data_IF_452618072876
#
_entry.id   IF_452618072876
#
_cell.length_a   1.000
_cell.length_b   1.000
_cell.length_c   1.000
_cell.angle_alpha   90.00
_cell.angle_beta   90.00
_cell.angle_gamma   90.00
#
_symmetry.space_group_name_H-M   'P 1'
#
loop_
_entity.id
_entity.type
_entity.pdbx_description
1 polymer ?
#
# COMPACT_ATOMS: atom_id res chain seq x y z
N UNK A 1 25.76 -2.72 3.31
CA UNK A 1 25.48 -1.85 4.46
C UNK A 1 25.99 -2.64 5.80
N UNK A 2 27.39 -2.23 6.90
CA UNK A 2 27.16 -2.78 7.79
C UNK A 2 26.46 -2.99 8.50
N UNK A 3 26.08 -4.52 9.47
CA UNK A 3 25.16 -3.89 10.18
C UNK A 3 23.97 -4.53 9.93
N UNK A 4 23.66 -4.53 8.73
CA UNK A 4 22.06 -5.21 8.23
C UNK A 4 22.12 -6.21 7.00
N UNK A 5 20.83 -7.09 7.43
CA UNK A 5 20.81 -8.05 6.95
C UNK A 5 19.52 -7.82 6.28
N UNK A 6 19.51 -7.94 4.65
CA UNK A 6 18.08 -8.11 3.80
C UNK A 6 17.32 -9.70 3.91
N UNK A 7 16.39 -9.62 4.19
CA UNK A 7 15.54 -10.96 3.67
C UNK A 7 14.19 -10.51 2.79
N UNK A 8 13.94 -11.71 1.62
CA UNK A 8 13.01 -11.51 1.05
C UNK A 8 11.59 -10.77 2.13
N UNK A 9 10.81 -9.69 1.11
CA UNK A 9 9.51 -10.07 1.90
C UNK A 9 8.13 -11.06 1.54
N UNK A 10 7.31 -11.03 3.00
CA UNK A 10 6.79 -11.91 2.94
C UNK A 10 6.94 -13.46 3.44
N UNK A 11 8.73 -13.88 3.78
CA UNK A 11 9.02 -14.43 4.12
C UNK A 11 9.24 -15.02 5.63
N UNK A 12 8.44 -15.83 5.74
CA UNK A 12 8.48 -16.20 6.99
C UNK A 12 10.04 -17.23 7.24
N UNK A 13 10.12 -18.28 6.94
CA UNK A 13 11.34 -19.38 6.87
C UNK A 13 11.96 -18.39 6.80
N UNK A 14 12.29 -17.55 5.92
CA UNK A 14 13.97 -16.70 5.98
C UNK A 14 13.93 -15.64 7.26
N UNK A 15 12.92 -15.04 7.79
CA UNK A 15 13.03 -14.24 8.42
C UNK A 15 13.74 -14.65 10.11
N UNK A 16 12.69 -16.21 10.06
CA UNK A 16 13.15 -16.85 11.66
C UNK A 16 14.30 -17.90 11.25
N UNK A 17 15.10 -17.84 10.18
CA UNK A 17 16.39 -18.36 10.48
C UNK A 17 17.22 -16.96 10.46
N UNK A 18 17.30 -15.75 10.36
CA UNK A 18 17.86 -15.05 10.29
C UNK A 18 17.71 -14.07 12.14
N UNK A 19 16.72 -14.24 12.62
CA UNK A 19 16.36 -14.26 13.85
C UNK A 19 17.29 -15.14 15.27
N UNK A 20 17.57 -16.29 14.60
CA UNK A 20 17.94 -17.32 15.52
C UNK A 20 19.46 -16.71 15.73
N UNK A 21 20.18 -15.89 15.26
CA UNK A 21 21.24 -14.87 15.19
C UNK A 21 21.16 -14.10 16.53
N UNK A 22 21.88 -14.92 17.71
CA UNK A 22 21.57 -13.61 19.04
C UNK A 22 22.22 -12.63 18.95
N UNK A 23 22.88 -11.84 18.04
CA UNK A 23 23.01 -10.47 17.40
C UNK A 23 22.23 -9.55 17.26
N UNK A 24 21.17 -9.70 16.41
CA UNK A 24 20.05 -9.53 15.87
C UNK A 24 19.47 -8.68 16.54
N UNK A 25 19.37 -7.18 16.94
CA UNK A 25 18.70 -6.33 17.27
C UNK A 25 17.50 -6.20 17.39
N UNK A 26 17.11 -5.83 16.55
CA UNK A 26 15.49 -5.19 15.62
C UNK A 26 15.23 -5.84 14.03
N UNK A 27 13.98 -6.34 13.86
CA UNK A 27 13.38 -6.48 12.57
C UNK A 27 12.91 -5.23 12.25
N UNK A 28 13.12 -4.59 11.24
CA UNK A 28 12.16 -3.00 10.75
C UNK A 28 11.34 -3.61 9.13
N UNK A 29 10.38 -3.67 9.05
CA UNK A 29 9.17 -3.96 7.43
C UNK A 29 8.03 -3.22 7.71
N UNK A 30 7.69 -2.42 6.62
CA UNK A 30 6.09 -1.72 6.30
C UNK A 30 5.35 -3.00 6.28
N UNK A 31 4.27 -2.80 6.78
CA UNK A 31 3.24 -3.65 7.03
C UNK A 31 2.46 -4.05 4.80
N UNK A 32 2.76 -2.98 4.73
CA UNK A 32 2.22 -2.67 3.01
C UNK A 32 3.55 -2.47 2.57
N UNK A 33 4.32 -2.98 1.61
CA UNK A 33 5.84 -2.32 0.83
C UNK A 33 5.06 -1.56 -0.11
N UNK A 34 5.41 -0.11 0.41
CA UNK A 34 4.64 1.04 -0.87
C UNK A 34 5.30 1.17 -2.20
N UNK A 35 6.45 1.62 -2.00
CA UNK A 35 7.30 1.65 -2.97
C UNK A 35 7.86 0.66 -3.74
N UNK A 36 7.95 -0.51 -3.33
CA UNK A 36 7.42 -1.65 -3.67
C UNK A 36 6.77 -2.32 -4.94
N UNK A 37 5.49 -1.15 -5.06
CA UNK A 37 4.31 -1.62 -6.04
C UNK A 37 3.42 -1.85 -4.77
N UNK A 38 3.15 -1.52 -4.17
CA UNK A 38 1.86 -1.86 -2.59
C UNK A 38 1.57 -3.45 -3.03
N UNK A 39 2.98 -3.74 -2.34
CA UNK A 39 2.80 -5.18 -1.90
C UNK A 39 2.34 -5.80 -0.56
N UNK A 40 0.99 -6.47 -0.73
CA UNK A 40 0.23 -6.96 0.38
C UNK A 40 0.85 -8.02 0.48
N UNK A 41 1.28 -8.09 1.95
CA UNK A 41 1.85 -9.49 2.48
C UNK A 41 0.67 -10.40 2.81
N UNK A 42 1.14 -11.91 2.74
CA UNK A 42 0.00 -12.84 3.02
C UNK A 42 -0.82 -12.63 4.82
N UNK A 43 -1.79 -13.20 4.61
CA UNK A 43 -2.66 -12.93 5.99
C UNK A 43 -2.18 -13.44 6.81
N UNK A 44 -2.20 -13.56 7.95
CA UNK A 44 -0.77 -13.34 9.11
C UNK A 44 0.87 -13.81 9.38
N UNK A 45 0.98 -12.35 7.86
CA UNK A 45 2.47 -12.31 8.06
C UNK A 45 2.80 -11.32 9.43
N UNK A 46 2.24 -10.50 9.65
CA UNK A 46 2.40 -9.60 11.07
C UNK A 46 2.40 -10.33 11.87
N UNK A 47 1.41 -11.08 12.09
CA UNK A 47 0.89 -11.99 13.09
C UNK A 47 2.10 -13.20 14.07
N UNK A 48 2.35 -13.52 12.67
CA UNK A 48 4.21 -14.17 12.49
C UNK A 48 5.42 -13.31 13.10
N UNK A 49 5.08 -12.60 12.32
CA UNK A 49 6.43 -11.43 12.89
C UNK A 49 6.68 -11.28 14.37
N UNK A 50 5.52 -10.54 14.61
CA UNK A 50 5.11 -10.61 16.09
C UNK A 50 5.53 -11.64 17.06
N UNK A 51 4.65 -12.78 16.82
CA UNK A 51 5.19 -14.06 17.22
C UNK A 51 6.78 -14.33 17.32
N UNK A 52 7.23 -14.62 16.01
CA UNK A 52 8.45 -14.43 16.03
C UNK A 52 10.05 -13.71 16.78
N UNK A 53 9.38 -12.30 16.11
CA UNK A 53 10.41 -11.22 17.14
C UNK A 53 9.86 -11.63 18.71
N UNK A 54 9.10 -11.87 19.24
CA UNK A 54 9.11 -12.25 21.01
C UNK A 54 9.51 -13.08 21.14
N UNK A 55 9.68 -14.18 20.32
CA UNK A 55 10.24 -15.66 21.05
C UNK A 55 11.74 -15.74 21.01
N UNK A 56 12.16 -14.76 20.13
CA UNK A 56 13.82 -14.37 19.83
C UNK A 56 14.46 -13.14 20.97
N UNK A 57 13.53 -12.54 20.99
CA UNK A 57 13.88 -11.46 21.91
C UNK A 57 14.60 -9.95 20.97
N UNK A 58 13.61 -10.24 19.98
CA UNK A 58 14.11 -9.20 19.15
C UNK A 58 13.26 -7.94 18.77
N UNK A 59 13.30 -7.07 18.82
CA UNK A 59 12.35 -6.05 18.77
C UNK A 59 11.84 -5.62 17.23
N UNK A 60 10.58 -5.28 17.17
CA UNK A 60 9.88 -5.09 15.68
C UNK A 60 9.35 -3.66 15.65
N UNK A 61 10.05 -3.32 14.79
CA UNK A 61 9.73 -2.09 14.04
C UNK A 61 8.88 -2.18 13.00
N UNK A 62 7.55 -1.87 13.10
CA UNK A 62 6.70 -1.43 12.25
C UNK A 62 6.67 0.28 11.41
N UNK A 63 7.21 0.23 10.29
CA UNK A 63 7.12 1.60 9.54
C UNK A 63 6.01 1.68 9.06
N UNK A 64 5.10 2.29 9.60
CA UNK A 64 3.69 2.92 9.17
C UNK A 64 3.71 4.63 8.57
N UNK A 65 4.91 4.81 8.15
CA UNK A 65 4.64 6.48 7.72
C UNK A 65 3.79 6.56 6.27
N UNK A 66 3.47 5.46 5.54
CA UNK A 66 2.76 5.63 4.41
C UNK A 66 1.64 4.35 4.36
N UNK A 67 1.46 3.47 5.44
CA UNK A 67 0.48 2.70 5.61
C UNK A 67 -0.57 3.02 6.68
N UNK A 68 0.06 4.17 7.63
CA UNK A 68 -0.63 4.27 9.16
C UNK A 68 -1.46 5.58 8.69
N UNK A 69 -2.19 6.18 9.83
CA UNK A 69 -3.12 7.30 9.41
C UNK A 69 -3.94 6.46 8.57
N UNK A 70 -5.22 5.75 8.51
CA UNK A 70 -6.29 5.49 7.92
C UNK A 70 -5.51 5.13 6.15
N UNK A 71 -4.59 5.21 6.20
CA UNK A 71 -4.76 5.34 4.47
C UNK A 71 -5.22 3.50 4.23
N UNK A 72 -4.79 2.81 4.90
CA UNK A 72 -5.28 1.32 4.46
C UNK A 72 -6.55 0.57 5.33
N UNK A 73 -7.84 2.00 5.68
CA UNK A 73 -8.54 1.28 6.16
C UNK A 73 -8.96 1.24 7.32
N UNK A 74 -7.68 1.14 8.07
CA UNK A 74 -7.62 1.12 9.77
C UNK A 74 -6.39 2.05 10.29
N UNK A 75 -6.60 2.74 11.54
CA UNK A 75 -5.84 3.69 12.55
C UNK A 75 -4.31 3.65 11.69
N UNK A 76 -3.69 2.07 12.25
CA UNK A 76 -2.64 1.52 11.78
C UNK A 76 -2.71 0.54 10.88
N UNK A 77 -1.64 0.09 9.72
CA UNK A 77 -2.11 -1.03 8.67
C UNK A 77 -1.91 -2.55 9.83
N UNK A 78 -0.84 -2.64 11.07
CA UNK A 78 -1.21 -3.27 11.92
C UNK A 78 -2.11 -3.87 12.93
N UNK A 79 -3.22 -3.06 12.96
CA UNK A 79 -4.88 -3.37 13.42
C UNK A 79 -5.42 -4.31 12.22
N UNK A 80 -4.76 -4.19 11.24
CA UNK A 80 -5.94 -5.12 10.52
C UNK A 80 -5.41 -7.01 11.04
N UNK A 81 -4.27 -6.71 11.27
CA UNK A 81 -4.04 -8.17 12.03
C UNK A 81 -4.07 -8.62 13.67
N UNK A 82 -4.17 -7.06 14.22
CA UNK A 82 -4.43 -7.31 15.60
C UNK A 82 -3.44 -7.15 16.48
N UNK A 83 -1.71 -6.79 15.84
CA UNK A 83 -0.60 -6.74 16.30
C UNK A 83 -0.39 -5.37 16.76
N UNK A 84 0.87 -5.64 17.94
CA UNK A 84 1.43 -4.43 17.96
C UNK A 84 2.73 -4.44 17.98
N UNK A 85 3.46 -3.33 17.01
CA UNK A 85 4.88 -3.42 17.31
C UNK A 85 5.77 -3.01 18.59
N UNK A 86 6.72 -3.11 18.76
CA UNK A 86 7.27 -2.67 19.86
C UNK A 86 8.06 -1.18 19.66
N UNK A 87 8.29 -0.57 18.11
CA UNK A 87 8.23 0.63 17.81
C UNK A 87 7.80 0.93 16.71
N UNK A 88 6.95 1.62 16.40
CA UNK A 88 6.50 2.77 15.40
C UNK A 88 6.85 3.65 14.78
N UNK A 89 6.63 3.71 13.66
CA UNK A 89 7.49 4.97 13.18
C UNK A 89 6.10 5.37 12.22
N UNK A 90 5.70 6.67 12.27
CA UNK A 90 4.73 7.73 11.68
C UNK A 90 5.37 8.71 11.29
N UNK A 91 4.66 9.34 10.26
CA UNK A 91 5.14 10.82 9.63
C UNK A 91 4.03 11.05 8.40
N UNK A 92 4.38 11.96 7.43
CA UNK A 92 3.44 11.89 6.27
C UNK A 92 2.44 12.73 6.89
N UNK A 93 0.92 12.19 6.65
CA UNK A 93 -0.13 12.56 6.94
C UNK A 93 -0.23 12.80 8.60
N UNK A 94 0.88 12.48 9.01
CA UNK A 94 0.73 13.06 10.69
C UNK A 94 0.82 15.32 10.43
N UNK A 95 1.55 15.68 9.96
CA UNK A 95 1.76 16.94 9.82
C UNK A 95 0.55 17.65 9.35
N UNK A 96 -0.58 17.32 8.64
CA UNK A 96 -1.81 18.02 8.35
C UNK A 96 -2.56 18.31 8.65
N UNK A 97 -2.47 18.30 9.88
CA UNK A 97 -3.37 18.59 11.16
C UNK A 97 -4.69 17.39 11.40
N UNK A 98 -4.40 16.30 10.94
CA UNK A 98 -5.07 15.42 10.06
C UNK A 98 -5.51 14.52 10.90
N UNK A 99 -5.08 14.42 12.47
CA UNK A 99 -5.04 13.32 13.45
C UNK A 99 -6.13 13.51 14.15
N UNK A 100 -6.73 14.90 14.47
CA UNK A 100 -8.54 15.45 14.65
C UNK A 100 -9.20 15.00 13.56
N UNK A 101 -9.26 15.24 12.71
CA UNK A 101 -10.28 15.14 11.23
C UNK A 101 -10.47 13.77 10.99
N UNK A 102 -8.90 13.44 11.26
CA UNK A 102 -9.05 11.41 10.72
C UNK A 102 -10.11 10.63 11.37
N UNK A 103 -9.81 11.09 12.67
CA UNK A 103 -11.33 10.10 14.04
C UNK A 103 -12.66 11.21 14.12
N UNK A 104 -12.64 12.25 13.89
CA UNK A 104 -13.95 12.97 13.49
C UNK A 104 -14.64 12.50 12.38
N UNK A 105 -13.47 13.05 11.15
CA UNK A 105 -14.49 12.08 10.14
C UNK A 105 -14.71 10.91 9.31
N UNK A 106 -14.03 10.05 10.08
CA UNK A 106 -14.24 8.93 10.03
C UNK A 106 -13.35 8.02 8.64
N UNK A 107 -12.12 8.75 8.33
CA UNK A 107 -11.72 8.69 7.33
C UNK A 107 -10.81 7.60 7.18
N UNK A 108 -10.11 6.51 8.43
CA UNK A 108 -10.27 4.99 8.02
C UNK A 108 -11.49 4.29 7.32
N UNK A 109 -12.28 4.96 8.20
CA UNK A 109 -13.98 3.77 7.57
C UNK A 109 -13.88 4.23 5.74
N UNK A 110 -14.03 5.89 5.64
CA UNK A 110 -14.11 6.16 4.53
C UNK A 110 -12.97 5.22 3.45
N UNK A 111 -11.42 5.41 3.49
CA UNK A 111 -10.61 4.99 2.97
C UNK A 111 -10.92 3.29 2.92
N UNK A 112 -11.56 2.30 3.63
CA UNK A 112 -11.94 0.94 3.60
C UNK A 112 -13.30 0.88 2.35
N UNK A 113 -13.95 1.70 2.63
CA UNK A 113 -15.18 1.72 1.90
C UNK A 113 -14.68 2.61 0.17
N UNK A 114 -14.03 3.36 0.26
CA UNK A 114 -13.82 4.11 -1.03
C UNK A 114 -12.53 2.97 -1.57
N UNK A 115 -11.69 2.76 -0.99
CA UNK A 115 -11.00 1.74 -1.40
C UNK A 115 -11.44 0.74 -1.77
N UNK A 116 -12.93 -0.21 -1.75
CA UNK A 116 -13.28 -1.10 -2.23
C UNK A 116 -14.23 -1.08 -3.64
N UNK A 117 -14.86 0.15 -3.44
CA UNK A 117 -15.55 0.56 -5.03
C UNK A 117 -14.42 0.66 -6.01
N UNK A 118 -12.87 1.14 -5.70
CA UNK A 118 -12.19 1.74 -6.48
C UNK A 118 -11.41 0.42 -7.15
N UNK A 119 -11.32 -0.25 -6.83
CA UNK A 119 -10.64 -1.71 -6.56
C UNK A 119 -11.22 -2.08 -7.53
N UNK A 120 -12.88 -2.12 -7.24
CA UNK A 120 -13.78 -3.22 -8.01
C UNK A 120 -14.31 -2.51 -9.44
N UNK A 121 -14.07 -0.96 -8.72
CA UNK A 121 -14.25 0.19 -10.81
C UNK A 121 -13.24 -0.33 -11.55
N UNK A 122 -11.74 -0.67 -11.16
CA UNK A 122 -10.36 -0.47 -11.74
C UNK A 122 -10.26 -2.08 -12.09
N UNK A 123 -10.85 -2.64 -11.38
CA UNK A 123 -10.82 -4.59 -12.23
C UNK A 123 -11.88 -4.65 -13.24
N UNK A 124 -12.74 -3.76 -13.82
CA UNK A 124 -13.69 -3.78 -14.86
C UNK A 124 -12.64 -3.19 -16.18
N UNK A 125 -11.47 -2.39 -16.25
CA UNK A 125 -10.13 -2.28 -17.00
C UNK A 125 -10.21 -3.57 -17.72
N UNK A 126 -10.01 -3.63 -18.84
CA UNK A 126 -9.72 -5.07 -19.87
C UNK A 126 -8.34 -5.70 -19.54
N UNK A 127 -8.18 -7.15 -19.19
CA UNK A 127 -7.02 -7.92 -18.57
C UNK A 127 -6.21 -7.42 -20.17
N UNK A 128 -6.21 -7.46 -20.99
CA UNK A 128 -5.45 -7.03 -22.22
C UNK A 128 -4.88 -6.07 -22.10
N UNK A 129 -5.07 -4.97 -21.36
CA UNK A 129 -4.54 -3.80 -20.55
C UNK A 129 -3.05 -3.97 -19.30
N UNK A 130 -4.24 -4.19 -18.50
CA UNK A 130 -3.65 -4.27 -16.65
C UNK A 130 -3.57 -5.91 -16.57
N UNK A 131 -2.75 -6.69 -15.80
CA UNK A 131 -1.98 -7.50 -15.19
C UNK A 131 -3.18 -8.05 -13.90
N UNK A 132 -2.79 -6.75 -13.09
CA UNK A 132 -3.22 -6.85 -12.17
C UNK A 132 -3.72 -5.48 -10.87
N UNK A 133 -4.87 -5.57 -10.09
CA UNK A 133 -5.28 -4.42 -9.49
C UNK A 133 -4.89 -5.34 -8.13
N UNK A 134 -4.40 -3.88 -6.85
CA UNK A 134 -3.86 -4.10 -5.83
C UNK A 134 -4.09 -3.34 -4.59
N UNK A 135 -4.04 -3.49 -3.45
CA UNK A 135 -4.24 -2.38 -2.59
C UNK A 135 -5.25 -2.69 -1.69
N UNK A 136 -5.04 -2.17 -0.55
CA UNK A 136 -5.86 -2.04 0.74
C UNK A 136 -6.23 -0.60 1.31
N UNK A 137 -7.16 -0.86 1.65
CA UNK A 137 -7.79 0.95 1.97
C UNK A 137 -7.75 1.63 0.63
N UNK A 138 -7.81 2.82 0.66
CA UNK A 138 -7.08 3.75 -0.46
C UNK A 138 -5.54 4.13 -0.84
N UNK A 139 -4.84 2.59 -0.47
CA UNK A 139 -3.65 2.36 -1.06
C UNK A 139 -3.70 1.41 -2.18
N UNK A 140 -3.98 1.77 -3.20
CA UNK A 140 -3.82 1.44 -4.53
C UNK A 140 -2.94 1.61 -5.24
N UNK A 141 -2.74 -0.04 -6.33
CA UNK A 141 -2.20 -0.43 -7.73
C UNK A 141 -2.82 -0.37 -8.13
N UNK A 142 -2.41 -0.13 -9.67
CA UNK A 142 -2.52 -1.47 -10.65
C UNK A 142 -1.16 -1.85 -11.75
N UNK A 143 -1.10 -2.85 -12.36
CA UNK A 143 -0.21 -3.25 -13.33
C UNK A 143 -0.49 -2.88 -14.48
N UNK A 144 0.29 -2.29 -15.18
CA UNK A 144 0.11 -2.53 -16.90
C UNK A 144 1.04 -3.35 -16.89
N UNK A 145 0.38 -3.97 -18.54
CA UNK A 145 0.95 -4.98 -19.32
C UNK A 145 2.26 -4.55 -20.20
N UNK A 146 3.01 -5.41 -20.57
CA UNK A 146 4.25 -4.78 -21.08
C UNK A 146 4.01 -4.18 -21.95
N UNK A 147 3.42 -3.98 -23.25
CA UNK A 147 3.11 -3.59 -24.49
C UNK A 147 2.61 -2.19 -24.30
N UNK A 148 2.09 -1.64 -22.69
CA UNK A 148 1.67 -0.01 -22.37
C UNK A 148 2.41 0.54 -21.57
N UNK A 149 3.38 1.04 -21.76
CA UNK A 149 4.00 1.63 -20.82
C UNK A 149 3.73 2.68 -20.05
N UNK A 150 3.88 2.11 -18.31
CA UNK A 150 2.99 2.53 -17.65
C UNK A 150 3.54 4.42 -17.40
N UNK A 151 4.63 4.40 -17.40
CA UNK A 151 5.05 6.16 -17.92
C UNK A 151 3.88 6.98 -18.41
N UNK A 152 4.11 6.55 -20.06
CA UNK A 152 3.09 7.17 -21.11
C UNK A 152 1.55 7.34 -20.33
N UNK A 153 1.07 5.79 -19.70
CA UNK A 153 -0.32 5.73 -19.38
C UNK A 153 -0.14 7.15 -18.12
N UNK A 154 0.54 7.59 -17.10
CA UNK A 154 1.06 8.72 -16.20
C UNK A 154 0.65 9.99 -16.81
N UNK A 155 1.21 9.85 -18.07
CA UNK A 155 1.26 11.01 -18.93
C UNK A 155 -0.10 11.36 -19.52
N UNK A 156 -0.74 10.64 -19.96
CA UNK A 156 -2.16 10.71 -20.14
C UNK A 156 -3.40 11.00 -18.96
N UNK A 157 -2.75 10.26 -18.27
CA UNK A 157 -4.13 10.54 -16.59
C UNK A 157 -3.87 12.02 -16.29
N UNK A 158 -2.47 12.59 -16.75
CA UNK A 158 -2.14 13.57 -16.53
C UNK A 158 -3.33 14.94 -17.40
N UNK A 159 -2.84 14.56 -18.72
CA UNK A 159 -3.72 15.49 -19.56
C UNK A 159 -5.49 15.69 -19.22
N UNK A 160 -5.72 13.97 -18.80
CA UNK A 160 -7.04 13.69 -18.47
C UNK A 160 -7.53 13.94 -17.28
N UNK A 161 -6.44 15.05 -16.24
CA UNK A 161 -6.78 15.81 -15.34
C UNK A 161 -6.92 14.64 -13.86
N UNK A 162 -6.03 13.61 -14.08
CA UNK A 162 -6.08 13.02 -13.10
C UNK A 162 -4.53 12.69 -12.55
N UNK A 163 -4.06 13.44 -11.57
CA UNK A 163 -2.60 12.38 -11.50
C UNK A 163 -2.30 10.92 -10.66
N UNK A 164 -1.25 10.90 -11.20
CA UNK A 164 -0.52 9.36 -11.03
C UNK A 164 0.77 9.09 -10.93
N UNK A 165 1.37 8.27 -10.59
CA UNK A 165 2.83 7.88 -10.69
C UNK A 165 3.22 6.61 -10.46
N UNK A 166 3.65 6.41 -11.92
CA UNK A 166 4.69 5.00 -11.40
C UNK A 166 5.61 4.57 -10.07
N UNK A 167 5.64 3.41 -9.55
CA UNK A 167 6.30 2.96 -9.08
C UNK A 167 7.31 1.81 -9.19
N UNK A 168 8.46 1.82 -9.35
CA UNK A 168 9.13 0.46 -10.28
C UNK A 168 8.29 0.17 -11.03
N UNK A 169 9.12 0.27 -12.79
CA UNK A 169 8.41 -0.59 -14.17
C UNK A 169 7.13 0.03 -14.03
N UNK A 170 6.13 -0.82 -14.34
CA UNK A 170 5.20 -1.21 -14.93
C UNK A 170 3.56 -1.16 -13.69
N UNK A 171 3.95 -0.55 -12.51
CA UNK A 171 2.72 -0.41 -11.63
C UNK A 171 2.50 1.26 -11.59
N UNK A 172 1.76 1.34 -11.60
CA UNK A 172 0.92 2.57 -11.28
C UNK A 172 0.25 2.36 -9.89
N UNK A 173 1.02 3.71 -9.04
CA UNK A 173 -0.01 3.93 -7.94
C UNK A 173 -0.80 4.82 -7.50
N UNK A 174 -2.24 4.79 -6.63
CA UNK A 174 -2.94 5.80 -6.84
C UNK A 174 -3.60 5.64 -5.81
N UNK A 175 -3.58 6.86 -4.85
CA UNK A 175 -3.44 7.04 -3.34
C UNK A 175 -4.36 8.25 -3.26
N UNK A 176 -5.14 8.76 -3.74
CA UNK A 176 -6.31 9.24 -3.12
C UNK A 176 -6.23 10.11 -2.20
N UNK A 177 -6.80 11.31 -1.55
CA UNK A 177 -6.58 11.84 -0.15
C UNK A 177 -8.05 10.98 0.32
N UNK A 178 -7.75 11.04 1.51
CA UNK A 178 -8.74 9.92 2.11
C UNK A 178 -10.32 10.78 2.12
N UNK A 179 -10.38 11.65 2.16
CA UNK A 179 -11.67 12.94 2.01
C UNK A 179 -13.02 12.12 0.78
N UNK A 180 -11.61 11.85 -0.36
CA UNK A 180 -12.67 11.46 -1.38
C UNK A 180 -13.98 10.92 -1.66
N UNK A 181 -14.85 11.26 -2.51
CA UNK A 181 -16.20 10.48 -2.17
C UNK A 181 -16.06 9.36 -3.36
N UNK A 182 -17.90 9.13 -3.39
CA UNK A 182 -17.86 7.56 -4.16
C UNK A 182 -17.68 8.09 -5.41
N UNK A 183 -18.57 9.56 -5.82
CA UNK A 183 -18.84 9.94 -7.23
C UNK A 183 -17.03 10.81 -7.57
N UNK A 184 -16.12 11.28 -6.82
CA UNK A 184 -15.02 11.50 -7.66
C UNK A 184 -14.02 9.82 -7.30
N UNK A 185 -14.37 8.61 -6.85
CA UNK A 185 -13.52 7.41 -7.40
C UNK A 185 -14.11 7.02 -8.30
N UNK A 186 -15.65 7.48 -8.71
CA UNK A 186 -16.50 6.93 -9.95
C UNK A 186 -15.58 7.26 -11.15
N UNK A 187 -15.46 8.39 -11.13
CA UNK A 187 -14.67 9.71 -12.18
C UNK A 187 -13.57 9.56 -12.43
N UNK A 188 -12.92 9.35 -11.06
CA UNK A 188 -11.46 8.70 -11.38
C UNK A 188 -11.16 7.70 -12.23
N UNK A 189 -11.82 6.67 -11.75
CA UNK A 189 -11.37 5.02 -12.58
C UNK A 189 -12.16 5.17 -14.16
N UNK A 190 -13.27 6.07 -13.80
CA UNK A 190 -13.86 5.95 -15.93
C UNK A 190 -12.85 7.10 -16.59
N UNK A 191 -12.00 8.15 -15.77
CA UNK A 191 -10.82 8.35 -16.33
C UNK A 191 -9.65 7.81 -16.75
N UNK A 192 -9.31 6.78 -16.03
CA UNK A 192 -8.10 5.64 -15.76
C UNK A 192 -8.65 4.69 -17.13
N UNK A 193 -10.13 4.34 -16.84
CA UNK A 193 -10.39 3.34 -17.94
C UNK A 193 -10.48 3.98 -19.22
N UNK A 194 -11.09 4.93 -19.86
CA UNK A 194 -10.52 5.71 -20.62
C UNK A 194 -8.92 6.21 -20.93
N UNK A 195 -8.32 6.47 -20.38
CA UNK A 195 -6.64 6.67 -20.95
C UNK A 195 -6.41 5.61 -21.62
N UNK A 196 -6.82 4.03 -20.55
CA UNK A 196 -6.34 2.55 -21.08
C UNK A 196 -6.96 2.02 -22.32
N UNK A 197 -8.21 2.70 -22.43
CA UNK A 197 -8.72 2.36 -23.79
C UNK A 197 -7.82 3.17 -24.99
N UNK A 198 -7.93 4.43 -24.88
CA UNK A 198 -6.54 5.01 -26.00
C UNK A 198 -5.55 4.52 -26.36
N UNK A 199 -5.24 3.76 -25.83
CA UNK A 199 -4.31 2.69 -26.38
C UNK A 199 -4.64 1.95 -27.41
N UNK A 200 -5.66 1.79 -27.55
CA UNK A 200 -6.24 1.03 -28.91
C UNK A 200 -6.26 1.80 -30.32
N UNK A 201 -6.17 3.20 -30.05
CA UNK A 201 -6.29 4.11 -30.92
C UNK A 201 -4.71 4.58 -31.65
#
# INVERSE_FOLDING_TARGET
MPGFKLIPYNDIPALEKELQDPTVAAFMVEPIQGEAGVIIPDDGYLRKVRELCTKYNVLWIADEVQTGLGRTGKLLAVDHEGVKPDVLILGKALSGGVLPVLLEEKLPENAERMGKIFREELSKIPKKYISTVRGRGLMCALVANDDIPAYQVCLRLRDAGLLAKTTHGQTIRLAPPLVITEAQIREGAAIIRNVFESFDK
#
